data_IF_770697299826
#
_entry.id   IF_770697299826
#
_cell.length_a   1.000
_cell.length_b   1.000
_cell.length_c   1.000
_cell.angle_alpha   90.00
_cell.angle_beta   90.00
_cell.angle_gamma   90.00
#
_symmetry.space_group_name_H-M   'P 1'
#
loop_
_entity.id
_entity.type
_entity.pdbx_description
1 polymer ?
#
# COMPACT_ATOMS: atom_id res chain seq x y z
N UNK A 1 -27.70 20.01 16.48
CA UNK A 1 -27.11 20.06 15.00
C UNK A 1 -26.80 18.75 14.06
N UNK A 2 -27.28 17.96 13.59
CA UNK A 2 -27.38 16.76 13.19
C UNK A 2 -26.60 16.67 11.39
N UNK A 3 -26.11 15.62 11.57
CA UNK A 3 -25.63 14.60 10.43
C UNK A 3 -26.52 14.94 9.39
N UNK A 4 -25.57 15.31 7.97
CA UNK A 4 -26.54 14.44 7.01
C UNK A 4 -24.86 14.12 5.87
N UNK A 5 -24.86 13.31 5.48
CA UNK A 5 -24.06 12.04 4.67
C UNK A 5 -24.91 12.31 3.29
N UNK A 6 -24.18 12.73 2.27
CA UNK A 6 -24.93 12.10 0.90
C UNK A 6 -23.33 11.93 0.00
N UNK A 7 -22.88 10.92 0.19
CA UNK A 7 -21.91 10.26 -0.60
C UNK A 7 -22.88 9.00 -1.15
N UNK A 8 -22.86 9.35 -2.20
CA UNK A 8 -23.59 7.60 -3.49
C UNK A 8 -23.80 8.69 -4.92
N UNK A 9 -23.01 8.52 -5.43
CA UNK A 9 -23.36 8.44 -7.22
C UNK A 9 -22.55 7.12 -7.70
N UNK A 10 -23.39 5.97 -7.97
CA UNK A 10 -23.46 4.76 -8.99
C UNK A 10 -22.94 5.27 -10.07
N UNK A 11 -21.97 4.46 -10.22
CA UNK A 11 -22.20 3.69 -12.06
C UNK A 11 -21.38 2.67 -11.87
N UNK A 12 -22.04 1.29 -12.17
CA UNK A 12 -21.68 0.11 -12.75
C UNK A 12 -21.85 0.23 -14.48
N UNK A 13 -20.67 -0.36 -15.32
CA UNK A 13 -21.23 -0.72 -16.73
C UNK A 13 -19.27 -1.54 -16.77
N UNK A 14 -19.38 -2.42 -17.26
CA UNK A 14 -20.11 -3.70 -18.09
C UNK A 14 -18.95 -4.25 -18.67
N UNK A 15 -18.51 -5.59 -17.83
CA UNK A 15 -18.44 -6.52 -19.55
C UNK A 15 -18.63 -7.16 -20.85
N UNK A 16 -17.12 -7.44 -20.97
CA UNK A 16 -16.96 -8.43 -22.23
C UNK A 16 -16.63 -10.04 -21.80
N UNK A 17 -17.33 -10.97 -22.32
CA UNK A 17 -17.67 -11.97 -22.01
C UNK A 17 -17.72 -13.13 -23.23
N UNK A 18 -17.49 -14.60 -22.87
CA UNK A 18 -16.94 -15.33 -23.96
C UNK A 18 -15.96 -15.66 -24.86
N UNK A 19 -15.68 -17.14 -25.12
CA UNK A 19 -16.39 -18.57 -24.48
C UNK A 19 -15.04 -19.42 -25.49
N UNK A 20 -15.02 -20.57 -24.56
CA UNK A 20 -15.71 -21.84 -24.42
C UNK A 20 -14.98 -22.78 -23.69
N UNK A 21 -16.02 -24.48 -23.72
CA UNK A 21 -15.35 -25.63 -23.48
C UNK A 21 -15.90 -26.62 -24.45
N UNK A 22 -15.64 -27.38 -25.03
CA UNK A 22 -15.87 -28.41 -25.95
C UNK A 22 -14.83 -29.36 -25.90
N UNK A 23 -14.38 -30.42 -24.79
CA UNK A 23 -15.15 -31.52 -25.71
C UNK A 23 -14.69 -32.51 -26.66
N UNK A 24 -13.96 -32.90 -26.93
CA UNK A 24 -13.82 -33.78 -27.73
C UNK A 24 -12.25 -34.94 -27.02
N UNK A 25 -12.66 -36.19 -26.42
CA UNK A 25 -13.37 -37.21 -27.22
C UNK A 25 -13.03 -38.61 -26.40
N UNK A 26 -13.86 -39.38 -26.19
CA UNK A 26 -13.47 -40.66 -24.97
C UNK A 26 -13.21 -41.72 -26.05
N UNK A 27 -11.90 -42.44 -25.87
CA UNK A 27 -11.94 -43.97 -26.15
C UNK A 27 -11.37 -44.43 -25.27
N UNK A 28 -11.84 -45.42 -24.44
CA UNK A 28 -11.39 -46.50 -24.38
C UNK A 28 -10.27 -47.25 -24.37
N UNK A 29 -9.84 -47.22 -23.81
CA UNK A 29 -9.03 -48.49 -23.85
C UNK A 29 -7.90 -49.08 -22.75
N UNK A 30 -8.68 -50.05 -22.08
CA UNK A 30 -8.43 -50.34 -20.75
C UNK A 30 -7.12 -51.04 -20.88
N UNK A 31 -6.01 -51.01 -19.71
CA UNK A 31 -4.95 -51.77 -19.65
C UNK A 31 -4.74 -52.18 -17.74
N UNK A 32 -4.30 -53.17 -17.80
CA UNK A 32 -4.43 -53.76 -16.53
C UNK A 32 -3.75 -53.48 -14.98
N UNK A 33 -4.91 -53.80 -14.02
CA UNK A 33 -4.97 -53.19 -12.80
C UNK A 33 -3.33 -53.97 -12.27
N UNK A 34 -2.65 -52.66 -11.93
CA UNK A 34 -1.39 -52.70 -11.77
C UNK A 34 -1.61 -52.02 -10.02
N UNK A 35 -0.90 -52.79 -9.20
CA UNK A 35 -1.29 -52.70 -7.19
C UNK A 35 -1.46 -51.11 -6.83
N UNK A 36 -1.85 -51.69 -5.35
CA UNK A 36 -1.60 -49.90 -5.00
C UNK A 36 0.15 -49.98 -4.69
N UNK A 37 0.79 -49.71 -5.78
CA UNK A 37 1.91 -48.75 -5.32
C UNK A 37 1.33 -47.67 -5.34
N UNK A 38 2.34 -47.28 -3.33
CA UNK A 38 1.81 -45.95 -3.32
C UNK A 38 2.32 -44.89 -3.70
N UNK A 39 0.98 -43.75 -4.01
CA UNK A 39 1.26 -42.64 -4.08
C UNK A 39 1.98 -42.04 -2.63
N UNK A 40 3.67 -42.15 -3.04
CA UNK A 40 4.48 -41.27 -1.74
C UNK A 40 3.52 -39.85 -2.11
N UNK A 41 2.75 -39.56 -0.92
CA UNK A 41 2.57 -38.11 -0.46
C UNK A 41 3.81 -37.86 -0.17
N UNK A 42 4.01 -37.04 -1.84
CA UNK A 42 4.98 -35.98 -1.60
C UNK A 42 4.33 -34.94 -1.18
N UNK A 43 4.94 -34.29 -0.05
CA UNK A 43 4.46 -33.48 1.19
C UNK A 43 3.88 -32.24 0.04
N UNK A 44 2.90 -31.68 -0.21
CA UNK A 44 2.50 -30.56 -0.90
C UNK A 44 3.41 -29.66 -0.74
N UNK A 45 4.23 -29.52 -1.39
CA UNK A 45 5.24 -28.13 -1.43
C UNK A 45 4.47 -27.04 -1.13
N UNK A 46 3.77 -26.48 -0.26
CA UNK A 46 3.53 -25.22 -0.24
C UNK A 46 4.33 -24.05 -0.84
N UNK A 47 3.24 -23.23 -1.61
CA UNK A 47 4.07 -22.41 -2.39
C UNK A 47 5.07 -21.38 -1.82
N UNK A 48 6.37 -21.28 -1.60
CA UNK A 48 7.06 -19.94 -1.15
C UNK A 48 6.33 -19.11 -0.76
N UNK A 49 6.02 -18.89 0.49
CA UNK A 49 5.69 -17.47 0.77
C UNK A 49 5.88 -16.81 -0.40
N UNK A 50 4.92 -15.39 -0.75
CA UNK A 50 4.84 -14.33 -2.04
C UNK A 50 5.43 -13.44 -0.91
N UNK A 51 6.43 -13.07 -2.13
CA UNK A 51 7.20 -11.63 -1.37
C UNK A 51 6.34 -10.70 -0.86
N UNK A 52 6.55 -10.16 0.42
CA UNK A 52 5.48 -8.92 0.50
C UNK A 52 5.78 -7.68 -0.71
N UNK A 53 4.35 -7.29 -0.75
CA UNK A 53 4.08 -6.57 -1.49
C UNK A 53 5.06 -4.45 -1.26
N UNK A 54 5.31 -4.44 0.18
CA UNK A 54 6.00 -3.65 0.53
C UNK A 54 7.07 -4.09 1.37
N UNK A 55 8.34 -3.49 1.03
CA UNK A 55 9.50 -3.84 1.68
C UNK A 55 9.92 -3.33 3.11
N UNK A 56 9.02 -2.53 3.54
CA UNK A 56 8.23 -2.28 4.98
C UNK A 56 7.24 -1.58 5.73
N UNK A 57 7.22 -1.89 6.60
CA UNK A 57 5.58 -1.04 6.88
C UNK A 57 5.28 0.60 6.66
N UNK A 58 6.14 1.04 6.91
CA UNK A 58 6.05 2.50 6.64
C UNK A 58 6.51 2.99 5.20
N UNK A 59 6.38 2.22 4.21
CA UNK A 59 5.97 2.11 2.71
C UNK A 59 4.77 2.22 2.57
N UNK A 60 4.06 1.19 2.71
CA UNK A 60 2.79 0.99 2.88
C UNK A 60 1.78 2.39 3.51
N UNK A 61 2.36 2.70 4.23
CA UNK A 61 1.84 3.90 5.16
C UNK A 61 2.12 5.15 4.36
N UNK A 62 3.01 5.77 3.29
CA UNK A 62 3.38 6.92 2.98
C UNK A 62 2.51 6.33 1.27
N UNK A 63 2.43 5.41 1.22
CA UNK A 63 1.44 4.87 -0.42
C UNK A 63 -0.05 5.37 0.27
N UNK A 64 -0.28 5.32 1.51
CA UNK A 64 -1.47 5.80 1.68
C UNK A 64 -1.94 7.07 1.96
N UNK A 65 -1.06 7.68 2.56
CA UNK A 65 -1.13 8.72 2.32
C UNK A 65 -1.28 9.60 1.47
N UNK A 66 -0.51 9.12 0.36
CA UNK A 66 -0.33 9.94 -1.16
C UNK A 66 -1.86 9.68 -1.84
N UNK A 67 -2.45 8.46 -1.39
CA UNK A 67 -3.55 8.32 -2.09
C UNK A 67 -4.83 9.04 -1.12
N UNK A 68 -4.86 9.32 0.06
CA UNK A 68 -5.75 10.03 1.58
C UNK A 68 -5.51 11.20 0.94
N UNK A 69 -4.69 11.68 0.49
CA UNK A 69 -4.25 13.56 0.18
C UNK A 69 -5.00 13.69 -1.26
N UNK A 70 -4.66 12.78 -2.08
CA UNK A 70 -5.36 12.97 -3.08
C UNK A 70 -6.53 12.90 -3.28
N UNK A 71 -7.51 12.13 -2.51
CA UNK A 71 -8.69 12.09 -2.17
C UNK A 71 -9.17 12.78 -1.49
N UNK A 72 -8.81 13.34 -1.21
CA UNK A 72 -9.27 14.82 -0.13
C UNK A 72 -8.68 15.94 -1.20
N UNK A 73 -8.61 15.54 -2.60
CA UNK A 73 -8.90 16.78 -3.31
C UNK A 73 -7.29 17.92 -3.10
N UNK A 74 -6.10 17.33 -2.36
CA UNK A 74 -5.02 18.37 -1.96
C UNK A 74 -4.58 18.59 -3.57
N UNK A 75 -4.43 17.36 -4.23
CA UNK A 75 -3.27 17.49 -5.25
C UNK A 75 -3.92 16.80 -6.48
N UNK A 76 -3.59 16.95 -7.62
CA UNK A 76 -4.11 15.99 -8.83
C UNK A 76 -2.71 14.91 -9.42
N UNK A 77 -2.86 13.87 -9.69
CA UNK A 77 -2.12 12.72 -10.20
C UNK A 77 -1.46 13.45 -11.29
N UNK A 78 -1.63 14.40 -11.55
CA UNK A 78 -0.78 15.83 -12.89
C UNK A 78 0.36 16.18 -12.15
N UNK A 79 -0.27 16.98 -11.43
CA UNK A 79 0.64 17.40 -10.46
C UNK A 79 1.56 16.89 -9.91
N UNK A 80 1.69 15.19 -9.05
CA UNK A 80 1.94 14.44 -8.71
C UNK A 80 2.97 13.80 -9.37
N UNK A 81 2.67 13.16 -10.16
CA UNK A 81 3.89 13.05 -11.56
C UNK A 81 4.60 14.10 -12.17
N UNK A 82 4.34 15.70 -12.16
CA UNK A 82 4.86 16.26 -12.12
C UNK A 82 6.15 16.99 -11.36
N UNK A 83 5.82 16.96 -10.07
CA UNK A 83 6.47 17.25 -8.89
C UNK A 83 7.54 15.56 -8.67
N UNK A 84 7.26 14.63 -9.23
CA UNK A 84 7.91 13.23 -8.91
C UNK A 84 8.80 13.61 -9.70
N UNK A 85 8.46 13.69 -10.91
CA UNK A 85 9.56 13.58 -12.16
C UNK A 85 10.61 15.18 -12.18
N UNK A 86 10.42 15.55 -11.39
CA UNK A 86 11.51 16.55 -10.67
C UNK A 86 12.84 16.31 -9.83
N UNK A 87 12.89 15.00 -9.73
CA UNK A 87 13.39 14.15 -8.85
C UNK A 87 14.86 13.45 -9.65
N UNK A 88 14.27 13.91 -11.27
CA UNK A 88 15.57 13.51 -11.73
C UNK A 88 15.92 11.99 -12.05
N UNK A 89 17.35 11.47 -12.13
CA UNK A 89 17.65 10.12 -11.91
C UNK A 89 17.32 9.08 -10.76
N UNK A 90 17.09 9.71 -10.25
CA UNK A 90 16.71 8.98 -8.71
C UNK A 90 15.20 8.25 -8.70
N UNK A 91 16.13 6.72 -8.35
CA UNK A 91 14.81 5.67 -8.46
C UNK A 91 13.76 6.07 -7.45
N UNK A 92 12.26 6.26 -7.74
CA UNK A 92 11.23 6.31 -7.20
C UNK A 92 10.59 5.81 -6.10
N UNK A 93 11.39 5.57 -5.12
CA UNK A 93 11.34 4.78 -3.78
C UNK A 93 10.31 5.60 -3.37
N UNK A 94 9.65 4.84 -2.22
CA UNK A 94 9.02 5.53 -1.48
C UNK A 94 8.92 6.42 0.03
N UNK A 95 11.04 6.70 -0.24
CA UNK A 95 11.25 7.82 0.42
C UNK A 95 11.50 9.16 -0.28
N UNK A 96 11.14 9.39 -1.48
CA UNK A 96 11.30 9.87 -2.45
C UNK A 96 9.48 10.42 -2.90
N UNK A 97 8.49 9.49 -2.75
CA UNK A 97 7.30 10.34 -2.87
C UNK A 97 7.26 10.77 -1.06
N UNK A 98 7.27 10.24 -0.18
CA UNK A 98 7.43 11.09 1.22
C UNK A 98 7.85 12.34 1.06
N UNK A 99 8.92 12.71 0.41
CA UNK A 99 9.12 13.80 0.05
C UNK A 99 8.72 15.16 -1.04
N UNK A 100 8.14 14.17 -1.33
CA UNK A 100 7.08 15.10 -2.97
C UNK A 100 5.93 14.83 -2.07
N UNK A 101 5.21 14.89 -1.13
CA UNK A 101 4.41 14.98 -0.94
C UNK A 101 4.54 15.92 0.11
N UNK A 102 5.60 15.76 0.73
CA UNK A 102 5.68 16.86 1.91
C UNK A 102 5.83 18.65 1.20
N UNK A 103 6.79 18.58 0.01
CA UNK A 103 6.74 19.38 -1.02
C UNK A 103 5.08 20.13 -1.34
N UNK A 104 4.63 18.91 -1.67
CA UNK A 104 2.98 19.46 -2.49
C UNK A 104 2.28 20.00 -1.40
N UNK A 105 2.23 19.53 -0.13
CA UNK A 105 1.52 20.47 0.92
C UNK A 105 2.19 21.66 1.35
N UNK A 106 3.38 21.56 1.54
CA UNK A 106 4.02 22.56 2.24
C UNK A 106 3.66 23.89 1.06
N UNK A 107 4.00 23.86 -0.32
CA UNK A 107 3.54 24.36 -1.12
C UNK A 107 1.76 25.13 -1.12
N UNK A 108 1.06 24.51 -0.51
CA UNK A 108 -0.14 25.08 -0.36
C UNK A 108 -0.10 25.62 1.15
N UNK A 109 0.62 25.98 1.64
CA UNK A 109 0.44 26.11 3.28
C UNK A 109 -0.24 25.52 4.43
N UNK A 110 -0.14 24.05 3.84
CA UNK A 110 -0.76 23.05 5.42
C UNK A 110 0.35 22.68 6.27
N UNK A 111 1.63 22.92 5.79
CA UNK A 111 2.71 22.85 6.35
C UNK A 111 4.23 23.89 6.43
N UNK A 112 5.00 23.65 6.71
CA UNK A 112 6.38 24.19 6.53
C UNK A 112 7.70 23.40 6.94
N UNK A 113 8.63 23.26 6.04
CA UNK A 113 9.76 22.69 6.50
C UNK A 113 10.15 22.56 7.84
N UNK A 114 9.97 23.88 8.59
CA UNK A 114 10.17 24.49 9.97
C UNK A 114 9.61 23.04 10.61
N UNK A 115 7.94 22.97 10.55
CA UNK A 115 7.13 22.94 11.27
C UNK A 115 7.11 21.19 11.22
N UNK A 116 7.73 20.78 9.91
CA UNK A 116 7.59 19.12 9.64
C UNK A 116 9.07 18.94 10.57
N UNK A 117 10.03 19.41 10.30
CA UNK A 117 11.53 19.37 11.34
C UNK A 117 10.94 18.99 12.28
N UNK A 118 10.56 20.21 13.17
CA UNK A 118 9.95 20.24 14.51
C UNK A 118 8.98 18.91 15.01
N UNK A 119 8.13 18.41 14.39
CA UNK A 119 7.70 17.58 14.57
C UNK A 119 8.25 16.03 14.79
N UNK A 120 9.59 16.38 13.62
CA UNK A 120 10.51 14.93 13.49
C UNK A 120 11.41 15.17 14.86
N UNK A 121 11.65 16.23 15.57
CA UNK A 121 12.27 16.90 17.06
C UNK A 121 11.88 16.49 18.06
N UNK A 122 9.65 16.91 18.16
CA UNK A 122 8.98 16.56 19.07
C UNK A 122 8.83 14.81 19.04
N UNK A 123 8.94 14.47 17.88
CA UNK A 123 8.95 12.65 18.21
C UNK A 123 10.23 12.18 18.34
N UNK A 124 11.10 12.15 17.90
CA UNK A 124 12.12 11.62 18.36
C UNK A 124 12.66 12.17 20.40
N UNK A 125 12.22 13.25 20.56
CA UNK A 125 11.92 13.39 22.25
C UNK A 125 11.67 12.49 22.82
N UNK A 126 10.33 12.56 22.04
CA UNK A 126 9.39 11.57 23.13
C UNK A 126 9.33 10.57 22.60
N UNK A 127 9.87 9.64 21.60
CA UNK A 127 10.49 8.27 21.85
C UNK A 127 11.66 7.92 22.89
N UNK A 128 12.49 8.94 22.83
CA UNK A 128 13.36 8.90 23.80
C UNK A 128 12.76 8.64 25.54
N UNK A 129 12.26 9.62 25.36
CA UNK A 129 11.46 9.86 27.02
C UNK A 129 10.23 8.17 27.30
N UNK A 130 9.95 7.64 26.28
CA UNK A 130 8.63 6.31 26.48
C UNK A 130 9.41 5.42 26.20
N UNK A 131 9.47 4.60 28.38
CA UNK A 131 9.89 3.45 28.17
C UNK A 131 9.73 2.54 27.61
N UNK A 132 10.54 1.46 26.76
CA UNK A 132 10.91 0.52 26.33
C UNK A 132 8.94 -0.42 26.63
N UNK A 133 9.04 -0.52 25.52
CA UNK A 133 7.07 -1.48 25.39
C UNK A 133 6.21 -0.91 25.41
N UNK A 134 6.36 0.75 25.96
CA UNK A 134 5.27 1.63 25.74
C UNK A 134 5.05 2.14 24.19
N UNK A 135 3.81 2.74 23.88
CA UNK A 135 3.15 3.49 23.07
C UNK A 135 4.20 4.51 22.93
N UNK A 136 4.99 5.30 21.75
CA UNK A 136 5.26 6.65 21.31
C UNK A 136 4.55 7.51 21.42
N UNK A 137 3.81 8.51 22.10
CA UNK A 137 2.96 9.51 22.02
C UNK A 137 3.37 10.80 21.69
N UNK A 138 3.14 12.07 20.96
CA UNK A 138 3.66 13.33 20.57
C UNK A 138 3.74 14.10 22.51
N UNK A 139 3.09 13.58 23.23
CA UNK A 139 2.73 14.32 24.50
C UNK A 139 3.49 13.79 25.96
N UNK A 140 4.46 12.74 24.90
CA UNK A 140 6.01 12.19 25.88
C UNK A 140 6.90 12.74 25.60
N UNK A 141 6.69 13.83 25.04
CA UNK A 141 7.43 14.83 24.50
C UNK A 141 8.06 15.97 25.56
N UNK A 142 9.52 15.60 26.72
CA UNK A 142 9.17 16.76 27.60
C UNK A 142 9.60 18.03 27.12
N UNK A 143 9.67 18.93 26.09
CA UNK A 143 9.59 20.29 25.19
C UNK A 143 8.45 20.53 25.07
N UNK A 144 7.43 19.62 24.82
CA UNK A 144 5.93 20.39 24.86
C UNK A 144 5.34 21.02 25.68
#
# INVERSE_FOLDING_TARGET
MALHRALLRDRIVGRGRRSGPDRLGQRLRELPRAGPGGRRDLPRMSRPPESPVFAAPWEAQTFALVVSLHDAGLFTWSEWAAALGRAGDRTADYALWLETIEGLIAARGLTSPAALEERRAAFARAAAATPHGQPILLENDPGA
#
